data_IF_146312772241
#
_entry.id   IF_146312772241
#
_cell.length_a   1.000
_cell.length_b   1.000
_cell.length_c   1.000
_cell.angle_alpha   90.00
_cell.angle_beta   90.00
_cell.angle_gamma   90.00
#
_symmetry.space_group_name_H-M   'P 1'
#
loop_
_entity.id
_entity.type
_entity.pdbx_description
1 polymer ?
#
# COMPACT_ATOMS: atom_id res chain seq x y z
N UNK A 1 -0.75 -41.43 57.07
CA UNK A 1 -0.88 -41.75 55.75
C UNK A 1 -1.82 -40.91 54.42
N UNK A 2 -1.80 -39.78 54.91
CA UNK A 2 -1.95 -38.65 54.90
C UNK A 2 -1.45 -37.86 53.61
N UNK A 3 -0.18 -37.83 53.88
CA UNK A 3 0.32 -36.48 53.42
C UNK A 3 0.93 -36.54 51.48
N UNK A 4 0.68 -37.85 51.49
CA UNK A 4 1.21 -38.37 50.33
C UNK A 4 0.18 -38.26 49.12
N UNK A 5 -0.62 -38.49 49.31
CA UNK A 5 -2.12 -37.99 48.05
C UNK A 5 -2.68 -36.70 48.28
N UNK A 6 -2.30 -35.94 49.19
CA UNK A 6 -2.83 -34.82 49.44
C UNK A 6 -1.62 -33.59 48.77
N UNK A 7 -0.41 -33.99 48.89
CA UNK A 7 0.98 -33.34 48.52
C UNK A 7 0.94 -33.42 47.09
N UNK A 8 1.04 -34.91 46.63
CA UNK A 8 0.69 -34.94 45.44
C UNK A 8 -0.87 -34.92 44.49
N UNK A 9 -1.62 -34.39 45.35
CA UNK A 9 -2.98 -33.47 44.34
C UNK A 9 -2.55 -32.12 44.30
N UNK A 10 -1.89 -31.50 45.71
CA UNK A 10 -2.15 -30.18 45.55
C UNK A 10 -0.44 -29.58 44.99
N UNK A 11 0.37 -30.22 44.33
CA UNK A 11 1.21 -29.85 43.25
C UNK A 11 0.83 -30.09 41.80
N UNK A 12 -0.31 -31.27 41.43
CA UNK A 12 -1.02 -31.30 40.26
C UNK A 12 -1.66 -30.11 40.27
N UNK A 13 -2.92 -29.95 40.86
CA UNK A 13 -3.48 -28.77 40.66
C UNK A 13 -2.47 -27.11 40.88
N UNK A 14 -1.38 -26.99 41.20
CA UNK A 14 -0.59 -25.58 41.15
C UNK A 14 -0.04 -25.84 39.70
N UNK A 15 0.28 -26.79 39.38
CA UNK A 15 1.22 -27.09 37.99
C UNK A 15 -0.17 -26.96 36.93
N UNK A 16 -1.36 -27.42 37.10
CA UNK A 16 -2.22 -27.71 36.42
C UNK A 16 -2.74 -25.07 36.15
N UNK A 17 -2.85 -24.68 37.53
CA UNK A 17 -2.85 -23.51 37.11
C UNK A 17 -1.77 -22.67 36.13
N UNK A 18 -1.04 -22.95 36.80
CA UNK A 18 0.34 -22.50 35.87
C UNK A 18 0.11 -22.30 34.13
N UNK A 19 -0.03 -24.10 34.32
CA UNK A 19 -0.40 -24.37 32.66
C UNK A 19 -1.53 -23.59 32.40
N UNK A 20 -2.52 -23.35 33.08
CA UNK A 20 -3.66 -22.79 32.28
C UNK A 20 -3.35 -21.47 32.31
N UNK A 21 -2.78 -20.47 33.06
CA UNK A 21 -2.34 -19.32 32.90
C UNK A 21 -1.54 -19.15 31.65
N UNK A 22 -0.28 -19.95 31.46
CA UNK A 22 -0.01 -19.78 30.07
C UNK A 22 -0.16 -20.01 28.96
N UNK A 23 -1.48 -20.98 28.85
CA UNK A 23 -2.30 -21.58 27.89
C UNK A 23 -3.39 -20.16 27.51
N UNK A 24 -4.27 -19.77 28.45
CA UNK A 24 -4.84 -18.76 28.38
C UNK A 24 -3.78 -17.66 27.92
N UNK A 25 -3.08 -16.90 28.27
CA UNK A 25 -2.10 -15.73 27.75
C UNK A 25 -1.73 -15.84 26.27
N UNK A 26 -1.37 -16.96 26.11
CA UNK A 26 -0.64 -18.03 24.63
C UNK A 26 -2.00 -17.38 23.47
N UNK A 27 -3.12 -17.95 24.34
CA UNK A 27 -4.48 -18.36 22.99
C UNK A 27 -5.06 -16.61 23.08
N UNK A 28 -5.38 -15.72 24.14
CA UNK A 28 -5.65 -14.70 24.20
C UNK A 28 -4.87 -13.66 22.94
N UNK A 29 -3.52 -13.83 23.42
CA UNK A 29 -2.83 -13.03 22.55
C UNK A 29 -2.24 -13.51 20.94
N UNK A 30 -2.84 -14.57 20.48
CA UNK A 30 -3.13 -15.53 19.00
C UNK A 30 -4.16 -15.10 18.80
N UNK A 31 -5.23 -14.30 19.55
CA UNK A 31 -7.07 -14.54 19.02
C UNK A 31 -6.61 -12.89 18.74
N UNK A 32 -6.02 -12.01 19.27
CA UNK A 32 -6.32 -10.97 19.44
C UNK A 32 -5.14 -10.69 17.82
N UNK A 33 -4.08 -11.17 17.65
CA UNK A 33 -3.57 -10.71 16.39
C UNK A 33 -4.01 -11.54 15.47
N UNK A 34 -4.88 -12.16 15.31
CA UNK A 34 -6.04 -12.42 14.19
C UNK A 34 -6.91 -11.75 13.69
N UNK A 35 -7.35 -11.08 14.58
CA UNK A 35 -8.29 -10.28 15.07
C UNK A 35 -7.75 -9.22 14.02
N UNK A 36 -6.63 -8.55 14.79
CA UNK A 36 -6.08 -7.38 14.12
C UNK A 36 -5.74 -7.69 12.59
N UNK A 37 -5.48 -8.63 12.11
CA UNK A 37 -5.22 -9.24 10.51
C UNK A 37 -6.31 -9.21 9.91
N UNK A 38 -7.24 -9.50 10.76
CA UNK A 38 -8.43 -9.78 10.20
C UNK A 38 -9.36 -8.22 9.71
N UNK A 39 -8.85 -7.31 10.38
CA UNK A 39 -9.45 -5.91 10.52
C UNK A 39 -8.55 -5.32 9.56
N UNK A 40 -7.31 -5.33 9.76
CA UNK A 40 -6.41 -4.69 8.75
C UNK A 40 -6.58 -5.55 7.54
N UNK A 41 -6.58 -6.41 6.87
CA UNK A 41 -7.44 -6.97 5.65
C UNK A 41 -8.30 -6.26 5.23
N UNK A 42 -9.30 -5.88 5.89
CA UNK A 42 -10.72 -5.03 5.81
C UNK A 42 -10.19 -4.23 5.39
N UNK A 43 -9.78 -3.13 6.07
CA UNK A 43 -9.59 -2.28 5.76
C UNK A 43 -8.93 -1.67 4.31
N UNK A 44 -7.53 -2.50 4.23
CA UNK A 44 -7.10 -2.75 3.07
C UNK A 44 -8.08 -2.99 1.75
N UNK A 45 -8.84 -3.50 1.52
CA UNK A 45 -9.52 -4.11 0.51
C UNK A 45 -10.76 -2.70 0.56
N UNK A 46 -11.25 -2.46 1.70
CA UNK A 46 -12.43 -1.13 1.46
C UNK A 46 -11.45 0.09 0.93
N UNK A 47 -9.84 0.58 1.29
CA UNK A 47 -8.70 1.58 0.48
C UNK A 47 -8.91 0.91 -0.95
N UNK A 48 -8.48 -0.07 -1.17
CA UNK A 48 -8.70 -0.80 -2.71
C UNK A 48 -9.55 -0.59 -3.45
N UNK A 49 -10.69 -0.72 -2.68
CA UNK A 49 -11.91 -0.99 -3.76
C UNK A 49 -12.24 0.96 -3.67
N UNK A 50 -11.62 1.89 -2.79
CA UNK A 50 -12.23 3.15 -3.15
C UNK A 50 -11.21 3.70 -3.73
N UNK A 51 -10.25 3.28 -4.40
CA UNK A 51 -9.49 3.65 -5.43
C UNK A 51 -9.72 3.24 -6.81
N UNK A 52 -9.21 3.87 -7.52
CA UNK A 52 -9.13 4.03 -8.72
C UNK A 52 -8.48 5.03 -9.55
N UNK A 53 -8.05 4.74 -10.81
CA UNK A 53 -6.88 5.72 -11.29
C UNK A 53 -6.42 5.49 -12.71
N UNK A 54 -6.91 6.45 -13.48
CA UNK A 54 -6.62 6.66 -15.25
C UNK A 54 -5.60 7.66 -15.50
N UNK A 55 -4.58 6.82 -15.81
CA UNK A 55 -4.07 7.72 -17.40
C UNK A 55 -4.30 8.13 -18.15
N UNK A 56 -4.86 9.87 -18.17
CA UNK A 56 -5.61 10.14 -19.27
C UNK A 56 -4.24 10.90 -20.37
N UNK A 57 -3.27 10.74 -20.48
CA UNK A 57 -2.43 11.21 -21.41
C UNK A 57 -0.88 10.88 -20.81
N UNK A 58 0.00 10.26 -22.16
CA UNK A 58 1.48 10.02 -21.85
C UNK A 58 1.91 10.54 -23.11
N UNK A 59 2.65 11.80 -23.44
CA UNK A 59 3.23 12.93 -24.49
C UNK A 59 5.20 12.47 -23.89
N UNK A 60 5.58 12.07 -25.31
CA UNK A 60 6.92 12.14 -25.15
C UNK A 60 7.28 13.49 -25.78
N UNK A 61 8.41 14.50 -25.36
CA UNK A 61 8.45 15.33 -26.43
C UNK A 61 10.24 15.24 -26.76
N UNK A 62 10.38 14.61 -27.91
CA UNK A 62 11.69 14.47 -28.41
C UNK A 62 12.70 16.12 -28.46
N UNK A 63 11.93 16.95 -28.81
CA UNK A 63 13.11 18.20 -28.44
C UNK A 63 13.44 18.24 -27.06
N UNK A 64 13.05 18.04 -25.97
CA UNK A 64 13.38 18.24 -24.53
C UNK A 64 14.08 16.52 -23.55
N UNK A 65 13.71 15.65 -24.15
CA UNK A 65 13.89 14.59 -23.82
C UNK A 65 13.18 13.96 -22.73
N UNK A 66 11.76 14.67 -22.69
CA UNK A 66 10.87 14.86 -21.55
C UNK A 66 9.85 13.28 -21.72
N UNK A 67 9.21 12.94 -20.78
CA UNK A 67 7.80 12.13 -20.88
C UNK A 67 6.87 12.95 -19.77
N UNK A 68 5.58 13.14 -20.52
CA UNK A 68 4.70 13.90 -20.00
C UNK A 68 3.83 12.73 -19.25
N UNK A 69 3.34 12.53 -18.33
CA UNK A 69 2.48 11.41 -17.47
C UNK A 69 1.39 12.50 -16.87
N UNK A 70 -0.20 12.02 -16.92
CA UNK A 70 -1.04 12.70 -16.19
C UNK A 70 -1.91 12.05 -16.28
N UNK A 71 -2.69 11.62 -14.90
CA UNK A 71 -3.04 10.22 -13.89
C UNK A 71 -4.33 11.25 -13.38
N UNK A 72 -5.36 10.41 -13.75
CA UNK A 72 -6.78 11.21 -12.56
C UNK A 72 -6.53 10.06 -11.51
N UNK A 73 -7.05 10.66 -10.55
CA UNK A 73 -7.85 10.03 -9.24
C UNK A 73 -8.94 9.97 -9.17
N UNK A 74 -9.82 8.99 -10.35
CA UNK A 74 -11.39 8.31 -10.67
C UNK A 74 -12.07 7.79 -9.88
N UNK A 75 -11.13 7.36 -8.39
CA UNK A 75 -11.94 6.90 -7.36
C UNK A 75 -12.51 7.87 -6.20
N UNK A 76 -12.55 7.66 -4.90
CA UNK A 76 -12.89 8.25 -3.76
C UNK A 76 -12.19 8.36 -2.48
N UNK A 77 -10.89 7.27 -2.76
CA UNK A 77 -10.09 7.93 -1.87
C UNK A 77 -8.80 9.12 -1.98
N UNK A 78 -8.33 9.51 -0.87
CA UNK A 78 -6.85 10.19 -0.92
C UNK A 78 -5.90 9.49 -1.29
N UNK A 79 -5.14 9.73 -1.85
CA UNK A 79 -3.73 9.07 -2.36
C UNK A 79 -2.67 10.28 -1.89
N UNK A 80 -1.37 9.59 -2.14
CA UNK A 80 0.11 10.04 -2.08
C UNK A 80 1.04 10.07 -3.07
N UNK A 81 1.24 11.28 -3.36
CA UNK A 81 2.23 11.47 -4.74
C UNK A 81 3.70 10.84 -4.34
N UNK A 82 4.06 10.29 -2.90
CA UNK A 82 5.43 9.94 -2.67
C UNK A 82 4.91 8.50 -2.15
N UNK A 83 3.70 8.23 -2.18
CA UNK A 83 3.50 6.14 -2.43
C UNK A 83 3.08 5.96 -3.70
N UNK A 84 3.32 6.94 -4.83
CA UNK A 84 2.58 6.54 -6.00
C UNK A 84 3.98 6.00 -7.09
N UNK A 85 3.39 4.94 -7.93
CA UNK A 85 5.23 4.10 -8.69
C UNK A 85 5.14 4.67 -9.72
N UNK A 86 5.88 4.81 -10.55
CA UNK A 86 5.87 5.14 -12.21
C UNK A 86 6.74 3.62 -12.22
N UNK A 87 6.49 3.02 -13.76
CA UNK A 87 7.17 2.07 -14.44
C UNK A 87 6.99 2.41 -15.94
N UNK A 88 8.30 2.75 -16.63
CA UNK A 88 8.35 3.28 -17.51
C UNK A 88 9.28 2.14 -18.64
N UNK A 89 8.42 1.53 -19.19
CA UNK A 89 9.40 -0.08 -20.13
C UNK A 89 10.12 -1.34 -19.27
N UNK A 90 8.90 -1.40 -18.08
CA UNK A 90 9.66 -2.21 -17.37
C UNK A 90 10.77 -1.79 -16.11
N UNK A 91 11.01 -0.91 -16.02
CA UNK A 91 11.96 -0.05 -15.17
C UNK A 91 11.30 0.94 -14.29
N UNK A 92 11.52 0.54 -12.98
CA UNK A 92 11.06 1.31 -12.05
C UNK A 92 12.07 2.58 -11.97
N UNK A 93 11.01 3.88 -11.67
CA UNK A 93 11.73 5.68 -12.00
C UNK A 93 11.67 5.87 -10.79
N UNK A 94 12.11 6.50 -10.12
CA UNK A 94 12.78 7.46 -8.89
C UNK A 94 12.80 8.50 -9.00
N UNK A 95 13.32 9.04 -10.41
CA UNK A 95 14.01 10.79 -10.84
C UNK A 95 12.86 11.60 -11.27
N UNK A 96 11.45 10.82 -11.42
CA UNK A 96 10.19 11.86 -11.37
C UNK A 96 10.21 13.25 -10.41
N UNK A 97 11.00 13.62 -9.81
CA UNK A 97 11.42 14.47 -9.12
C UNK A 97 10.16 15.70 -8.87
N UNK A 98 10.11 15.87 -10.28
CA UNK A 98 9.08 17.18 -10.91
C UNK A 98 7.54 16.74 -11.70
N UNK A 99 6.54 16.56 -9.91
CA UNK A 99 5.26 16.58 -10.36
C UNK A 99 4.51 17.46 -9.55
N UNK A 100 3.09 17.41 -9.68
CA UNK A 100 2.33 18.32 -9.48
C UNK A 100 0.83 17.96 -9.32
N UNK A 101 0.16 18.03 -8.14
CA UNK A 101 -1.36 17.66 -8.40
C UNK A 101 -2.48 19.13 -8.29
N UNK A 102 -2.93 18.76 -9.25
CA UNK A 102 -3.66 19.77 -10.06
C UNK A 102 -3.02 21.79 -10.00
N UNK A 103 -1.89 21.29 -10.25
CA UNK A 103 -0.63 22.44 -10.61
C UNK A 103 -0.07 22.93 -9.70
N UNK A 104 -0.19 22.16 -7.90
CA UNK A 104 0.67 22.24 -6.92
C UNK A 104 1.78 21.63 -7.08
N UNK A 105 2.56 22.43 -6.44
CA UNK A 105 4.49 21.17 -6.63
C UNK A 105 4.80 20.80 -5.32
N UNK A 106 4.03 21.63 -4.21
CA UNK A 106 4.50 21.49 -2.81
C UNK A 106 3.39 20.51 -2.32
N UNK A 107 2.85 20.02 -2.72
CA UNK A 107 1.64 18.97 -2.29
C UNK A 107 2.22 17.76 -2.55
N UNK A 108 1.89 16.62 -1.51
CA UNK A 108 1.90 15.48 -1.62
C UNK A 108 0.39 14.67 -1.88
N UNK A 109 -0.43 15.40 -1.37
CA UNK A 109 -1.53 15.28 -1.03
C UNK A 109 -2.77 14.91 -3.00
N UNK A 110 -2.91 14.32 -3.45
CA UNK A 110 -3.34 13.84 -4.28
C UNK A 110 -5.01 13.30 -4.14
N UNK A 111 -5.77 13.90 -3.99
CA UNK A 111 -7.42 14.04 -3.87
C UNK A 111 -8.59 13.34 -5.08
N UNK A 112 -9.14 12.90 -4.84
CA UNK A 112 -10.15 12.72 -5.54
C UNK A 112 -10.93 13.53 -6.49
N UNK A 113 -10.69 13.01 -8.45
CA UNK A 113 -11.21 14.04 -9.17
C UNK A 113 -9.88 14.65 -9.84
N UNK A 114 -8.59 14.87 -8.36
CA UNK A 114 -7.36 15.60 -8.60
C UNK A 114 -6.36 14.83 -10.00
N UNK A 115 -6.25 15.59 -10.81
CA UNK A 115 -4.69 15.56 -11.58
C UNK A 115 -3.54 15.19 -11.01
N UNK A 116 -2.59 14.05 -11.05
CA UNK A 116 -1.20 14.19 -10.94
C UNK A 116 -0.62 13.80 -12.35
N UNK A 117 0.60 15.32 -12.60
CA UNK A 117 1.28 15.15 -13.44
C UNK A 117 2.30 14.93 -13.29
N UNK A 118 3.38 14.17 -14.02
CA UNK A 118 4.43 13.47 -13.70
C UNK A 118 5.24 13.67 -14.64
N UNK A 119 6.41 14.30 -14.41
CA UNK A 119 7.32 14.99 -15.40
C UNK A 119 8.51 14.11 -15.34
N UNK A 120 9.26 12.75 -16.40
CA UNK A 120 10.92 12.36 -16.35
C UNK A 120 11.40 12.07 -17.48
N UNK A 121 12.72 12.09 -17.60
CA UNK A 121 13.80 12.33 -18.32
C UNK A 121 13.26 11.08 -19.08
N UNK A 122 13.20 11.08 -20.50
CA UNK A 122 13.74 9.58 -21.27
C UNK A 122 14.36 10.42 -22.22
N UNK A 123 15.69 9.51 -22.72
CA UNK A 123 16.48 9.50 -24.07
C UNK A 123 15.88 9.12 -25.50
N UNK A 124 15.10 8.17 -25.20
CA UNK A 124 14.30 7.84 -26.80
C UNK A 124 12.63 8.01 -25.93
N UNK A 125 11.68 7.83 -27.09
CA UNK A 125 9.84 7.80 -26.73
C UNK A 125 10.07 6.42 -26.10
N UNK A 126 9.84 5.94 -25.25
CA UNK A 126 8.98 4.89 -24.47
C UNK A 126 8.34 3.85 -25.10
N UNK A 127 7.83 2.74 -24.59
CA UNK A 127 6.76 2.31 -25.53
C UNK A 127 5.00 2.15 -24.49
N UNK A 128 5.84 2.21 -22.99
CA UNK A 128 4.65 1.79 -22.28
C UNK A 128 4.85 2.51 -21.11
N UNK A 129 4.16 3.04 -20.29
CA UNK A 129 4.14 3.63 -18.72
C UNK A 129 2.94 3.09 -18.04
N UNK A 130 3.49 2.35 -16.96
CA UNK A 130 2.79 1.91 -15.85
C UNK A 130 2.60 2.94 -14.26
N UNK A 131 1.32 3.10 -14.17
CA UNK A 131 1.42 4.23 -12.59
C UNK A 131 0.79 3.20 -12.01
N UNK A 132 1.08 2.82 -10.64
CA UNK A 132 0.66 2.19 -9.55
C UNK A 132 0.41 3.24 -8.47
N UNK A 133 -1.01 3.41 -7.72
CA UNK A 133 -1.01 4.51 -6.57
C UNK A 133 -0.72 3.43 -5.16
N UNK A 134 -0.66 4.01 -4.04
CA UNK A 134 -0.16 3.54 -3.07
C UNK A 134 -0.90 1.72 -2.66
N UNK A 135 -2.06 1.97 -2.62
CA UNK A 135 -3.26 0.49 -2.51
C UNK A 135 -2.56 -0.51 -3.94
N UNK A 136 -1.98 -0.51 -4.76
CA UNK A 136 -1.26 -1.31 -5.46
C UNK A 136 -2.46 -1.26 -6.63
N UNK A 137 -3.50 -0.34 -6.78
CA UNK A 137 -4.50 -0.21 -7.88
C UNK A 137 -3.58 0.22 -9.06
N UNK A 138 -3.67 0.36 -10.22
CA UNK A 138 -2.63 0.16 -11.12
C UNK A 138 -3.54 0.88 -12.67
N UNK A 139 -2.54 1.30 -13.47
CA UNK A 139 -3.16 1.89 -14.56
C UNK A 139 -1.72 1.83 -15.70
N UNK A 140 -2.16 1.39 -16.84
CA UNK A 140 -0.87 1.22 -18.04
C UNK A 140 -1.14 1.53 -19.19
N UNK A 141 -1.01 2.70 -20.10
CA UNK A 141 -1.14 3.42 -21.38
C UNK A 141 -0.01 3.34 -22.13
N UNK A 142 0.20 3.18 -23.04
CA UNK A 142 0.69 2.95 -24.18
C UNK A 142 1.27 4.90 -24.70
N UNK A 143 2.63 5.13 -24.96
CA UNK A 143 3.31 6.35 -25.08
C UNK A 143 3.15 7.12 -26.35
N UNK A 144 2.26 7.77 -26.60
CA UNK A 144 2.48 8.55 -27.89
C UNK A 144 2.64 9.69 -28.02
N UNK A 145 3.85 9.54 -29.30
CA UNK A 145 4.87 10.85 -29.42
C UNK A 145 4.11 12.19 -30.36
#
# INVERSE_FOLDING_TARGET
MGFSVSGAAAIIFASLFIAFGMWYSAGMNSFERVTEAQNDRTDTVLETSNTDIEIVSTTYAASEDNLTVRVNNTGTAQLSVSDTDLIVDGEYRTDWAESSVAGDRETDLWLAGEQLKINVSASSQPDRVKVVADTGVADTAEVSG
#
